data_IF_948927625339
#
_entry.id   IF_948927625339
#
_cell.length_a   1.000
_cell.length_b   1.000
_cell.length_c   1.000
_cell.angle_alpha   90.00
_cell.angle_beta   90.00
_cell.angle_gamma   90.00
#
_symmetry.space_group_name_H-M   'P 1'
#
loop_
_entity.id
_entity.type
_entity.pdbx_description
1 polymer ?
#
# COMPACT_ATOMS: atom_id res chain seq x y z
N UNK A 1 -15.27 -6.50 0.77
CA UNK A 1 -13.92 -5.45 -0.21
C UNK A 1 -13.66 -5.91 -1.93
N UNK A 2 -13.45 -5.16 -2.64
CA UNK A 2 -13.12 -5.95 -3.94
C UNK A 2 -11.99 -5.07 -4.27
N UNK A 3 -10.64 -5.09 -4.83
CA UNK A 3 -9.71 -4.62 -5.84
C UNK A 3 -10.40 -3.82 -6.89
N UNK A 4 -10.49 -2.84 -7.30
CA UNK A 4 -11.36 -2.14 -8.26
C UNK A 4 -10.17 -1.89 -9.21
N UNK A 5 -8.90 -1.55 -8.89
CA UNK A 5 -7.81 -1.28 -9.79
C UNK A 5 -6.24 -1.52 -9.03
N UNK A 6 -5.05 -1.60 -9.77
CA UNK A 6 -3.93 -1.81 -9.66
C UNK A 6 -3.10 -0.70 -10.16
N UNK A 7 -3.00 0.15 -9.30
CA UNK A 7 -2.64 1.38 -9.76
C UNK A 7 -1.25 1.99 -10.05
N UNK A 8 -0.58 1.42 -9.21
CA UNK A 8 1.37 1.49 -9.57
C UNK A 8 1.53 0.64 -8.79
N UNK A 9 3.06 -0.42 -9.34
CA UNK A 9 3.67 -0.43 -8.44
C UNK A 9 4.80 0.78 -7.49
N UNK A 10 5.18 0.21 -6.47
CA UNK A 10 6.16 0.70 -5.61
C UNK A 10 7.40 0.32 -5.81
N UNK A 11 8.34 0.89 -4.59
CA UNK A 11 9.97 0.17 -4.61
C UNK A 11 9.90 -1.34 -4.33
N UNK A 12 10.94 -2.31 -4.66
CA UNK A 12 11.14 -3.66 -3.71
C UNK A 12 12.12 -3.15 -2.82
N UNK A 13 11.51 -4.54 -2.06
CA UNK A 13 12.05 -4.36 -0.87
C UNK A 13 12.90 -5.95 -0.70
N UNK A 14 14.33 -6.01 -0.61
CA UNK A 14 14.90 -7.34 -0.36
C UNK A 14 14.97 -7.85 0.88
N UNK A 15 14.96 -8.73 1.58
CA UNK A 15 15.14 -9.52 2.69
C UNK A 15 15.60 -10.56 2.95
N UNK A 16 16.34 -10.73 3.91
CA UNK A 16 16.79 -12.63 3.97
C UNK A 16 16.14 -12.88 4.74
N UNK A 17 15.71 -14.22 5.07
CA UNK A 17 14.46 -14.71 5.96
C UNK A 17 15.61 -16.02 6.49
N UNK A 18 15.86 -16.23 8.20
CA UNK A 18 16.49 -17.37 8.16
C UNK A 18 15.52 -18.61 9.10
N UNK A 19 15.81 -19.50 8.92
CA UNK A 19 15.24 -20.69 9.57
C UNK A 19 16.11 -21.93 10.12
N UNK A 20 15.52 -21.81 11.09
CA UNK A 20 16.47 -23.19 12.01
C UNK A 20 15.50 -24.61 11.54
N UNK A 21 16.26 -25.45 10.85
CA UNK A 21 16.22 -26.48 10.46
C UNK A 21 16.80 -27.73 11.07
N UNK A 22 16.30 -28.92 12.01
CA UNK A 22 17.12 -29.74 12.39
C UNK A 22 17.25 -30.64 11.15
N UNK A 23 18.50 -31.19 10.54
CA UNK A 23 18.99 -32.02 10.08
C UNK A 23 18.28 -33.12 10.44
N UNK A 24 18.78 -34.67 9.75
CA UNK A 24 18.10 -35.95 9.74
C UNK A 24 19.14 -36.82 10.94
N UNK A 25 20.34 -36.12 11.02
CA UNK A 25 21.12 -36.40 12.19
C UNK A 25 21.34 -35.55 13.75
N UNK A 26 20.19 -34.85 13.49
CA UNK A 26 19.48 -33.86 14.59
C UNK A 26 20.26 -32.80 14.90
N UNK A 27 21.08 -32.51 14.51
CA UNK A 27 21.70 -31.03 14.12
C UNK A 27 21.15 -30.35 13.54
N UNK A 28 21.20 -28.90 14.17
CA UNK A 28 20.67 -27.81 13.96
C UNK A 28 21.42 -27.16 12.91
N UNK A 29 20.46 -26.66 11.72
CA UNK A 29 21.04 -25.70 10.80
C UNK A 29 20.78 -24.92 10.36
N UNK A 30 21.11 -23.42 10.73
CA UNK A 30 20.63 -22.53 9.57
C UNK A 30 20.03 -22.70 8.57
N UNK A 31 19.24 -22.37 7.82
CA UNK A 31 18.78 -22.34 6.20
C UNK A 31 18.36 -20.42 5.90
N UNK A 32 19.55 -19.98 5.68
CA UNK A 32 19.34 -18.48 4.77
C UNK A 32 18.69 -18.50 3.72
N UNK A 33 17.53 -17.52 3.26
CA UNK A 33 16.60 -17.60 2.38
C UNK A 33 16.64 -16.22 1.90
N UNK A 34 17.17 -15.71 0.81
CA UNK A 34 16.92 -14.42 0.08
C UNK A 34 15.69 -14.57 -0.52
N UNK A 35 14.94 -13.43 -0.05
CA UNK A 35 13.52 -12.81 -0.96
C UNK A 35 13.34 -11.47 -1.03
N UNK A 36 12.78 -11.05 -2.03
CA UNK A 36 12.30 -10.02 -3.05
C UNK A 36 10.94 -9.95 -3.32
N UNK A 37 10.21 -8.54 -2.11
CA UNK A 37 9.16 -8.83 -2.40
C UNK A 37 8.54 -7.54 -3.27
N UNK A 38 7.77 -7.74 -3.77
CA UNK A 38 7.08 -6.67 -5.05
C UNK A 38 5.68 -6.13 -4.06
N UNK A 39 5.87 -4.46 -4.34
CA UNK A 39 4.50 -4.42 -3.57
C UNK A 39 3.82 -3.21 -4.69
N UNK A 40 2.43 -3.37 -4.13
CA UNK A 40 1.27 -2.55 -5.35
C UNK A 40 0.66 -1.64 -4.33
N UNK A 41 0.38 -0.33 -5.11
CA UNK A 41 -0.71 0.25 -4.62
C UNK A 41 -2.28 -0.19 -5.24
N UNK A 42 -3.43 -0.21 -4.90
CA UNK A 42 -4.33 -0.71 -5.46
C UNK A 42 -5.74 0.41 -4.90
N UNK A 43 -6.87 0.43 -5.33
CA UNK A 43 -7.80 0.88 -5.43
C UNK A 43 -8.82 0.16 -4.68
N UNK A 44 -9.92 0.01 -3.74
CA UNK A 44 -10.44 -1.06 -3.09
C UNK A 44 -11.86 -0.39 -2.99
N UNK A 45 -12.71 -1.36 -3.24
CA UNK A 45 -14.51 -0.15 -3.01
C UNK A 45 -14.73 -1.11 -1.68
N UNK A 46 -15.61 -0.46 -0.81
CA UNK A 46 -16.11 -0.72 0.66
C UNK A 46 -15.26 -0.60 2.27
N UNK A 47 -15.73 -0.18 2.93
CA UNK A 47 -15.24 0.66 4.41
C UNK A 47 -15.13 -1.00 4.98
N UNK A 48 -15.82 -2.03 4.78
CA UNK A 48 -15.91 -3.56 5.76
C UNK A 48 -14.74 -3.99 4.98
N UNK A 49 -13.59 -3.62 5.52
CA UNK A 49 -12.18 -4.23 5.01
C UNK A 49 -12.11 -5.54 6.58
N UNK A 50 -12.15 -6.81 6.12
CA UNK A 50 -11.74 -7.71 7.38
C UNK A 50 -10.51 -8.60 6.78
N UNK A 51 -9.37 -9.22 7.92
CA UNK A 51 -8.40 -9.75 7.45
C UNK A 51 -9.22 -11.72 8.06
N UNK A 52 -8.69 -12.78 6.83
CA UNK A 52 -8.49 -14.00 7.41
C UNK A 52 -8.16 -13.89 8.55
N UNK A 53 -8.77 -13.97 10.13
CA UNK A 53 -8.23 -14.50 11.44
C UNK A 53 -7.21 -15.68 11.14
N UNK A 54 -7.30 -16.29 10.64
CA UNK A 54 -6.52 -17.48 10.50
C UNK A 54 -5.06 -17.40 9.95
N UNK A 55 -4.83 -16.01 8.68
CA UNK A 55 -3.92 -16.07 8.20
C UNK A 55 -3.28 -14.67 8.50
N UNK A 56 -4.02 -14.21 9.27
CA UNK A 56 -3.74 -12.31 9.21
C UNK A 56 -3.75 -12.21 10.77
N UNK A 57 -2.74 -11.48 11.73
CA UNK A 57 -2.99 -11.26 12.99
C UNK A 57 -3.88 -9.78 13.35
N UNK A 58 -3.79 -9.09 12.55
CA UNK A 58 -4.72 -7.42 12.52
C UNK A 58 -4.73 -7.36 11.16
N UNK A 59 -5.86 -6.44 10.94
CA UNK A 59 -6.12 -5.38 9.37
C UNK A 59 -6.98 -4.21 9.94
N UNK A 60 -6.08 -3.03 9.39
CA UNK A 60 -6.62 -1.60 9.78
C UNK A 60 -6.70 -1.09 8.51
N UNK A 61 -7.27 0.44 9.03
CA UNK A 61 -7.23 1.48 8.32
C UNK A 61 -6.43 2.41 8.51
N UNK A 62 -5.62 3.08 7.99
CA UNK A 62 -4.55 4.20 8.81
C UNK A 62 -4.56 5.19 8.02
N UNK A 63 -3.99 6.53 8.26
CA UNK A 63 -3.73 7.76 7.70
C UNK A 63 -2.00 7.70 7.84
N UNK A 64 -1.74 8.48 7.41
CA UNK A 64 -0.03 8.96 7.26
C UNK A 64 0.46 9.25 8.93
N UNK A 65 -0.55 10.29 10.06
CA UNK A 65 -0.57 10.07 11.31
C UNK A 65 -0.20 9.24 12.56
N UNK A 66 -1.36 8.07 12.01
CA UNK A 66 -1.12 6.84 12.42
C UNK A 66 0.05 5.70 12.40
N UNK A 67 0.65 5.89 11.44
CA UNK A 67 1.81 4.97 11.37
C UNK A 67 3.00 5.13 12.00
N UNK A 68 3.53 5.84 13.39
CA UNK A 68 4.03 5.85 13.58
C UNK A 68 3.75 5.00 15.24
N UNK A 69 2.27 4.72 14.89
CA UNK A 69 2.03 3.82 15.93
C UNK A 69 1.58 2.42 15.54
N UNK A 70 2.17 2.22 14.30
CA UNK A 70 1.82 0.84 14.00
C UNK A 70 3.13 -0.20 14.07
N UNK A 71 3.39 -1.02 14.51
CA UNK A 71 4.61 -1.89 14.60
C UNK A 71 4.51 -2.38 13.51
N UNK A 72 5.30 -1.74 12.67
CA UNK A 72 6.35 -1.93 11.41
C UNK A 72 7.87 -1.60 11.35
N UNK A 73 8.19 -2.30 10.35
CA UNK A 73 10.01 -1.81 9.81
C UNK A 73 9.67 -0.98 9.61
N UNK A 74 10.93 -0.01 9.57
CA UNK A 74 11.24 0.93 8.90
C UNK A 74 11.25 0.71 7.10
N UNK A 75 11.45 0.09 6.68
CA UNK A 75 11.44 -0.21 5.34
C UNK A 75 9.82 -0.48 4.57
N UNK A 76 8.94 -0.93 5.44
CA UNK A 76 7.71 -1.17 5.06
C UNK A 76 6.52 0.03 5.85
N UNK A 77 7.26 0.66 6.57
CA UNK A 77 6.86 2.32 6.83
C UNK A 77 7.24 3.15 5.35
N UNK A 78 8.24 3.12 5.11
CA UNK A 78 9.22 3.97 4.07
C UNK A 78 8.25 3.45 2.41
N UNK A 79 7.67 2.71 2.08
CA UNK A 79 6.68 2.31 1.27
C UNK A 79 5.26 2.19 1.78
N UNK A 80 4.67 2.20 2.40
CA UNK A 80 3.38 2.89 3.13
C UNK A 80 3.61 4.35 2.93
N UNK A 81 4.31 5.10 2.87
CA UNK A 81 4.62 6.43 3.20
C UNK A 81 4.74 6.80 1.43
N UNK A 82 5.47 6.05 1.04
CA UNK A 82 5.39 6.04 -0.65
C UNK A 82 3.88 5.94 -1.26
N UNK A 83 3.31 4.90 -0.88
CA UNK A 83 1.90 4.94 -1.25
C UNK A 83 0.51 5.89 -0.89
N UNK A 84 1.13 6.76 0.45
CA UNK A 84 0.30 7.50 0.94
C UNK A 84 0.22 8.62 0.28
N UNK A 85 1.71 9.06 -0.28
CA UNK A 85 2.24 9.95 -0.70
C UNK A 85 1.72 10.39 -2.57
N UNK A 86 1.55 8.82 -3.08
CA UNK A 86 0.76 8.74 -3.98
C UNK A 86 -0.45 9.06 -4.50
N UNK A 87 -0.91 8.42 -3.29
CA UNK A 87 -2.79 8.72 -3.57
C UNK A 87 -3.25 9.92 -2.93
N UNK A 88 -2.49 10.52 -2.25
CA UNK A 88 -2.59 12.55 -1.83
C UNK A 88 -2.56 13.23 -3.29
N UNK A 89 -1.48 13.03 -3.94
CA UNK A 89 -1.30 13.93 -5.31
C UNK A 89 -2.12 13.38 -6.30
N UNK A 90 -2.62 11.95 -6.21
CA UNK A 90 -4.48 11.74 -7.33
C UNK A 90 -5.45 12.48 -6.90
N UNK A 91 -5.38 12.50 -5.31
CA UNK A 91 -6.80 13.22 -5.06
C UNK A 91 -6.65 14.77 -5.37
N UNK A 92 -5.09 15.51 -5.13
CA UNK A 92 -5.16 16.82 -5.47
C UNK A 92 -5.25 17.09 -6.83
N UNK A 93 -4.65 16.16 -7.86
CA UNK A 93 -5.30 16.50 -9.46
C UNK A 93 -6.82 16.54 -9.55
N UNK A 94 -7.38 14.94 -8.83
CA UNK A 94 -9.21 15.46 -9.15
C UNK A 94 -9.68 16.55 -8.84
N UNK A 95 -9.24 17.10 -7.70
CA UNK A 95 -9.47 18.37 -7.00
C UNK A 95 -9.04 19.31 -8.17
N UNK A 96 -7.98 19.67 -8.61
CA UNK A 96 -7.77 20.55 -9.89
C UNK A 96 -8.62 20.31 -11.28
N UNK A 97 -9.02 19.32 -11.19
CA UNK A 97 -9.96 19.26 -12.64
C UNK A 97 -11.35 19.65 -12.53
N UNK A 98 -12.20 19.26 -11.34
CA UNK A 98 -13.00 19.12 -10.79
C UNK A 98 -13.47 20.60 -11.01
N UNK A 99 -12.31 21.92 -10.30
CA UNK A 99 -12.52 23.53 -10.44
C UNK A 99 -12.18 23.65 -11.50
N UNK A 100 -11.40 23.22 -12.48
CA UNK A 100 -11.41 23.43 -13.97
C UNK A 100 -12.86 23.58 -14.74
N UNK A 101 -13.33 22.02 -14.19
CA UNK A 101 -14.65 21.82 -15.14
C UNK A 101 -15.83 23.64 -14.65
N UNK A 102 -15.39 22.76 -13.48
CA UNK A 102 -16.74 24.27 -12.68
C UNK A 102 -16.77 25.12 -13.12
N UNK A 103 -15.08 26.05 -13.41
CA UNK A 103 -14.76 27.24 -14.23
C UNK A 103 -15.13 27.30 -15.68
N UNK A 104 -15.21 26.34 -16.51
CA UNK A 104 -15.39 26.21 -17.85
C UNK A 104 -17.14 26.21 -17.74
N UNK A 105 -17.83 25.41 -16.81
CA UNK A 105 -19.14 25.60 -17.01
C UNK A 105 -19.98 27.05 -16.61
N UNK A 106 -19.42 27.59 -15.52
CA UNK A 106 -19.44 29.02 -14.70
C UNK A 106 -19.05 30.02 -16.04
N UNK A 107 -18.20 30.23 -17.07
CA UNK A 107 -17.27 30.87 -18.16
C UNK A 107 -17.95 30.69 -19.31
N UNK A 108 -19.10 29.48 -19.49
CA UNK A 108 -19.32 29.18 -20.84
C UNK A 108 -19.43 30.43 -21.82
N UNK A 109 -18.60 30.97 -22.57
CA UNK A 109 -18.32 31.59 -23.84
C UNK A 109 -19.49 31.58 -24.30
N UNK A 110 -20.59 32.09 -24.71
CA UNK A 110 -21.32 32.67 -25.60
C UNK A 110 -20.77 32.16 -27.53
N UNK A 111 -20.44 31.71 -27.74
CA UNK A 111 -20.34 31.56 -29.37
C UNK A 111 -21.39 31.95 -29.85
N UNK A 112 -21.45 32.96 -30.43
CA UNK A 112 -22.38 33.90 -30.73
C UNK A 112 -22.14 33.56 -32.43
#
# INVERSE_FOLDING_TARGET
>A
MKVSDITTPLSHIGYTTEKLERTPTGQEKIVKRHALQLSYVVTVEGTDFQVEKKEHSMGIWATCDSLNQIPITSEMKKLVLEALDFADGVRKALSREEKHLSTRRKYGVRNV
#
